data_IF_353289175751
#
_entry.id   IF_353289175751
#
_cell.length_a   1.000
_cell.length_b   1.000
_cell.length_c   1.000
_cell.angle_alpha   90.00
_cell.angle_beta   90.00
_cell.angle_gamma   90.00
#
_symmetry.space_group_name_H-M   'P 1'
#
loop_
_entity.id
_entity.type
_entity.pdbx_description
1 polymer ?
#
# COMPACT_ATOMS: atom_id res chain seq x y z
N UNK A 1 18.64 -4.57 -27.12
CA UNK A 1 17.62 -4.51 -26.44
C UNK A 1 18.36 -5.22 -25.13
N UNK A 2 18.33 -4.22 -23.78
CA UNK A 2 19.51 -4.70 -22.90
C UNK A 2 18.90 -6.13 -22.41
N UNK A 3 19.94 -6.98 -21.92
CA UNK A 3 19.33 -7.71 -21.11
C UNK A 3 19.28 -7.71 -19.18
N UNK A 4 19.42 -6.54 -19.05
CA UNK A 4 18.99 -6.73 -17.58
C UNK A 4 17.66 -6.32 -16.76
N UNK A 5 16.26 -6.14 -17.60
CA UNK A 5 15.50 -6.38 -16.79
C UNK A 5 15.00 -8.06 -16.49
N UNK A 6 15.69 -9.00 -17.30
CA UNK A 6 16.06 -10.84 -16.64
C UNK A 6 16.66 -10.87 -15.84
N UNK A 7 17.27 -9.88 -14.66
CA UNK A 7 18.19 -9.97 -13.72
C UNK A 7 17.60 -9.62 -12.25
N UNK A 8 16.52 -9.41 -12.29
CA UNK A 8 15.39 -9.14 -11.01
C UNK A 8 14.79 -10.54 -10.61
N UNK A 9 14.88 -10.98 -11.86
CA UNK A 9 13.97 -12.70 -11.62
C UNK A 9 15.15 -13.63 -11.38
N UNK A 10 16.35 -13.26 -11.39
CA UNK A 10 17.39 -14.50 -11.25
C UNK A 10 17.82 -14.21 -9.96
N UNK A 11 17.99 -13.17 -9.35
CA UNK A 11 18.73 -12.97 -7.63
C UNK A 11 18.04 -13.40 -6.77
N UNK A 12 17.24 -14.03 -6.50
CA UNK A 12 16.77 -15.30 -5.41
C UNK A 12 16.48 -16.65 -5.75
N UNK A 13 17.66 -16.86 -5.20
CA UNK A 13 17.84 -18.94 -5.40
C UNK A 13 17.39 -19.17 -4.35
N UNK A 14 16.60 -20.17 -3.92
CA UNK A 14 15.90 -21.02 -3.22
C UNK A 14 14.85 -20.65 -2.13
N UNK A 15 13.74 -19.93 -2.61
CA UNK A 15 12.16 -20.19 -1.65
C UNK A 15 11.16 -20.15 -2.70
N UNK A 16 11.34 -22.09 -3.51
CA UNK A 16 10.14 -22.49 -3.74
C UNK A 16 9.56 -22.88 -2.47
N UNK A 17 8.61 -22.11 -1.55
CA UNK A 17 7.85 -22.86 -0.86
C UNK A 17 6.59 -22.62 -0.90
N UNK A 18 5.64 -23.74 -1.17
CA UNK A 18 4.17 -23.41 -1.30
C UNK A 18 3.42 -22.49 -0.55
N UNK A 19 3.43 -21.27 -0.57
CA UNK A 19 1.59 -20.27 -0.08
C UNK A 19 3.12 -19.04 -0.14
N UNK A 20 4.30 -18.69 -0.66
CA UNK A 20 4.80 -17.50 -0.69
C UNK A 20 4.55 -16.66 -2.12
N UNK A 21 3.94 -15.25 -2.13
CA UNK A 21 3.83 -14.51 -3.47
C UNK A 21 4.47 -13.12 -3.19
N UNK A 22 5.16 -12.71 -4.36
CA UNK A 22 5.93 -11.69 -4.52
C UNK A 22 5.37 -10.44 -5.71
N UNK A 23 4.76 -9.83 -5.33
CA UNK A 23 3.62 -9.05 -6.46
C UNK A 23 4.23 -7.25 -6.16
N UNK A 24 4.09 -7.00 -7.57
CA UNK A 24 4.07 -6.04 -7.77
C UNK A 24 3.10 -5.01 -8.27
N UNK A 25 2.85 -3.35 -8.13
CA UNK A 25 1.41 -2.67 -8.68
C UNK A 25 1.52 -1.42 -8.41
N UNK A 26 0.19 -0.50 -9.24
CA UNK A 26 0.10 0.24 -9.06
C UNK A 26 -0.93 0.82 -8.32
N UNK A 27 -0.35 1.85 -7.32
CA UNK A 27 -1.92 2.29 -6.13
C UNK A 27 -1.84 3.75 -6.03
N UNK A 28 -3.34 4.21 -6.41
CA UNK A 28 -3.73 5.36 -5.94
C UNK A 28 -3.74 5.83 -4.41
N UNK A 29 -3.57 7.05 -4.15
CA UNK A 29 -3.16 7.37 -2.50
C UNK A 29 -3.73 8.81 -2.52
N UNK A 30 -5.24 8.84 -1.80
CA UNK A 30 -6.23 9.62 -0.91
C UNK A 30 -5.86 10.19 0.20
N UNK A 31 -4.88 11.44 0.67
CA UNK A 31 -5.26 11.51 2.31
C UNK A 31 -5.82 12.63 2.46
N UNK A 32 -7.10 13.23 3.36
CA UNK A 32 -7.75 13.76 3.70
C UNK A 32 -7.78 13.99 5.02
N UNK A 33 -7.56 15.19 6.08
CA UNK A 33 -7.89 15.37 6.81
C UNK A 33 -9.48 15.99 6.78
N UNK A 34 -10.08 15.79 8.42
CA UNK A 34 -11.27 16.23 8.19
C UNK A 34 -11.69 17.71 8.20
N UNK A 35 -10.76 18.30 8.35
CA UNK A 35 -10.42 20.10 8.63
C UNK A 35 -10.84 20.97 6.98
N UNK A 36 -10.42 21.95 6.74
CA UNK A 36 -10.20 22.65 5.33
C UNK A 36 -9.09 22.54 4.59
N UNK A 37 -8.45 21.65 4.45
CA UNK A 37 -7.21 21.03 3.37
C UNK A 37 -7.42 19.79 2.91
N UNK A 38 -8.50 19.75 2.17
CA UNK A 38 -9.15 18.51 1.34
C UNK A 38 -8.22 18.09 0.35
N UNK A 39 -6.89 17.90 0.01
CA UNK A 39 -6.47 17.52 -1.49
C UNK A 39 -6.79 16.26 -1.82
N UNK A 40 -8.20 16.31 -2.62
CA UNK A 40 -9.00 14.88 -3.10
C UNK A 40 -8.15 14.47 -4.25
N UNK A 41 -6.74 15.08 -4.67
CA UNK A 41 -6.24 14.59 -6.02
C UNK A 41 -5.47 13.17 -5.26
N UNK A 42 -5.77 12.24 -6.38
CA UNK A 42 -5.45 11.05 -5.93
C UNK A 42 -3.76 10.77 -6.64
N UNK A 43 -2.69 10.52 -5.72
CA UNK A 43 -1.51 10.40 -6.01
C UNK A 43 -1.25 8.96 -6.45
N UNK A 44 -0.37 8.61 -7.85
CA UNK A 44 -0.26 7.19 -8.33
C UNK A 44 1.02 7.06 -7.67
N UNK A 45 1.41 5.89 -7.10
CA UNK A 45 2.80 5.56 -6.35
C UNK A 45 2.58 3.70 -7.14
N UNK A 46 3.84 3.12 -6.78
CA UNK A 46 3.95 2.09 -6.89
C UNK A 46 3.86 0.95 -5.79
N UNK A 47 3.70 0.05 -6.11
CA UNK A 47 4.21 -0.78 -4.50
C UNK A 47 4.71 -2.01 -4.95
N UNK A 48 5.26 -2.52 -4.23
CA UNK A 48 6.08 -3.63 -3.67
C UNK A 48 6.23 -4.90 -2.60
N UNK A 49 4.99 -6.06 -2.86
CA UNK A 49 4.63 -6.47 -1.63
C UNK A 49 5.30 -8.06 -1.87
N UNK A 50 5.35 -8.95 -0.28
CA UNK A 50 5.80 -9.98 -0.33
C UNK A 50 4.51 -10.67 0.63
N UNK A 51 3.89 -11.84 0.47
CA UNK A 51 2.79 -12.64 1.15
C UNK A 51 3.15 -13.70 1.76
N UNK A 52 3.10 -14.37 2.71
CA UNK A 52 2.63 -16.24 2.78
C UNK A 52 1.18 -16.24 3.15
N UNK A 53 0.82 -17.26 2.65
CA UNK A 53 -0.66 -17.64 2.68
C UNK A 53 -0.34 -19.17 3.72
N UNK A 54 -0.69 -19.37 4.62
CA UNK A 54 -1.23 -20.74 5.88
C UNK A 54 -2.93 -20.35 5.80
N UNK A 55 -3.32 -21.33 5.62
CA UNK A 55 -4.32 -21.67 5.13
C UNK A 55 -5.41 -20.72 4.87
N UNK A 56 -6.22 -20.03 5.53
CA UNK A 56 -7.50 -18.92 4.91
C UNK A 56 -6.62 -17.78 5.42
N UNK A 57 -5.06 -17.91 6.37
CA UNK A 57 -4.06 -16.54 6.84
C UNK A 57 -3.60 -16.26 5.59
N UNK A 58 -3.60 -14.65 4.97
CA UNK A 58 -2.28 -14.46 4.11
C UNK A 58 -1.59 -13.15 5.11
N UNK A 59 -0.25 -13.65 5.41
CA UNK A 59 0.09 -12.57 6.36
C UNK A 59 0.99 -11.95 5.37
N UNK A 60 1.62 -10.35 4.94
CA UNK A 60 2.45 -9.90 4.43
C UNK A 60 2.88 -8.75 4.25
N UNK A 61 3.83 -8.09 4.14
CA UNK A 61 4.20 -6.74 3.87
C UNK A 61 4.72 -5.98 2.48
N UNK A 62 5.05 -4.93 2.71
CA UNK A 62 5.39 -4.27 1.56
C UNK A 62 6.34 -2.72 1.77
N UNK A 63 6.33 -2.61 0.95
CA UNK A 63 6.91 -1.11 0.42
C UNK A 63 6.03 -0.64 -0.63
N UNK A 64 5.77 0.94 -0.27
CA UNK A 64 5.08 2.06 -1.21
C UNK A 64 5.90 2.94 -1.64
N UNK A 65 5.71 3.49 -2.42
CA UNK A 65 6.38 4.61 -2.64
C UNK A 65 5.06 5.66 -3.45
N UNK A 66 5.19 6.77 -3.33
CA UNK A 66 3.99 7.80 -4.40
C UNK A 66 4.80 8.88 -4.49
N UNK A 67 4.92 9.95 -5.16
CA UNK A 67 6.01 11.43 -5.49
C UNK A 67 5.39 12.39 -4.18
N UNK A 68 6.25 12.83 -3.29
CA UNK A 68 6.18 13.84 -2.98
C UNK A 68 6.53 15.04 -3.13
N UNK A 69 6.15 16.42 -3.34
CA UNK A 69 6.90 17.58 -3.38
C UNK A 69 7.46 18.20 -3.02
N UNK A 70 7.89 17.30 -1.86
CA UNK A 70 8.90 17.97 -0.89
C UNK A 70 9.85 16.80 -0.35
N UNK A 71 11.24 17.27 -0.01
CA UNK A 71 12.00 16.67 0.58
C UNK A 71 12.11 15.46 1.65
N UNK A 72 11.08 14.81 1.47
CA UNK A 72 11.74 13.59 2.38
C UNK A 72 11.45 12.16 1.25
N UNK A 73 11.82 10.79 1.69
CA UNK A 73 11.77 9.44 0.68
C UNK A 73 10.45 9.26 1.12
N UNK A 74 9.74 9.52 -0.16
CA UNK A 74 8.11 9.59 0.36
C UNK A 74 7.45 7.53 0.15
N UNK A 75 8.51 7.43 1.21
CA UNK A 75 7.87 5.45 0.94
C UNK A 75 7.15 5.01 3.00
N UNK A 76 6.82 4.51 2.38
CA UNK A 76 5.76 3.29 3.27
C UNK A 76 6.05 1.85 3.59
N UNK A 77 6.52 1.68 4.59
CA UNK A 77 6.26 0.05 4.84
C UNK A 77 5.11 0.14 5.50
N UNK A 78 4.81 -0.99 5.31
CA UNK A 78 3.22 -1.88 5.81
C UNK A 78 3.46 -3.13 6.18
N UNK A 79 2.84 -3.76 6.84
CA UNK A 79 2.37 -5.45 7.30
C UNK A 79 0.80 -5.14 7.32
N UNK A 80 0.11 -6.41 6.79
CA UNK A 80 -0.91 -6.95 6.75
C UNK A 80 -1.31 -8.50 7.48
N UNK A 81 -2.41 -8.79 7.78
CA UNK A 81 -3.07 -10.03 8.06
C UNK A 81 -4.32 -10.28 7.16
N UNK A 82 -4.67 -10.75 6.42
CA UNK A 82 -5.90 -11.06 5.78
C UNK A 82 -6.43 -12.22 5.91
N UNK A 83 -7.80 -12.14 5.69
CA UNK A 83 -8.04 -13.28 5.69
C UNK A 83 -8.53 -13.57 4.31
N UNK A 84 -8.65 -15.06 3.88
CA UNK A 84 -8.47 -15.34 2.47
C UNK A 84 -9.81 -16.72 2.58
N UNK A 85 -10.45 -16.40 1.35
CA UNK A 85 -11.27 -17.47 1.01
C UNK A 85 -10.73 -17.76 -0.26
N UNK A 86 -10.95 -19.11 -0.79
CA UNK A 86 -11.07 -19.72 -2.37
C UNK A 86 -11.67 -20.33 -3.00
N UNK A 87 -12.31 -19.67 -4.00
CA UNK A 87 -13.59 -19.83 -4.81
C UNK A 87 -13.06 -19.85 -6.11
N UNK A 88 -12.51 -21.44 -6.48
CA UNK A 88 -11.91 -21.48 -7.86
C UNK A 88 -10.60 -20.91 -7.83
N UNK A 89 -10.89 -19.89 -8.97
CA UNK A 89 -9.65 -18.77 -9.02
C UNK A 89 -9.81 -17.51 -8.42
N UNK A 90 -10.75 -17.57 -8.08
CA UNK A 90 -10.77 -16.28 -7.05
C UNK A 90 -10.63 -16.33 -5.65
N UNK A 91 -9.78 -15.62 -5.36
CA UNK A 91 -9.27 -15.65 -3.87
C UNK A 91 -9.11 -14.19 -2.92
N UNK A 92 -10.82 -13.97 -2.81
CA UNK A 92 -10.81 -12.38 -2.17
C UNK A 92 -9.93 -12.55 -0.76
N UNK A 93 -9.33 -11.19 -0.08
CA UNK A 93 -8.94 -10.94 0.66
C UNK A 93 -9.35 -9.96 1.74
N UNK A 94 -9.47 -9.92 2.80
CA UNK A 94 -9.52 -8.63 3.62
C UNK A 94 -8.77 -9.05 4.97
N UNK A 95 -8.47 -7.90 5.27
CA UNK A 95 -8.24 -7.67 7.09
C UNK A 95 -7.31 -6.15 7.46
N UNK A 96 -6.63 -6.80 8.72
CA UNK A 96 -5.85 -5.21 8.95
C UNK A 96 -4.98 -4.67 8.44
N UNK A 97 -4.14 -4.08 7.95
CA UNK A 97 -2.67 -3.46 7.63
C UNK A 97 -2.45 -2.16 8.90
N UNK A 98 -1.24 -2.27 9.14
CA UNK A 98 -0.63 -1.41 9.61
C UNK A 98 1.00 -1.13 9.43
N UNK A 99 0.86 0.45 9.20
CA UNK A 99 2.60 0.75 8.38
C UNK A 99 2.67 2.24 9.01
N UNK A 100 3.87 2.38 8.66
CA UNK A 100 4.63 3.74 8.40
C UNK A 100 5.27 4.21 7.28
N UNK A 101 4.39 5.50 7.15
CA UNK A 101 4.11 6.30 6.28
C UNK A 101 5.46 7.62 6.00
N UNK A 102 6.19 7.60 5.26
CA UNK A 102 6.71 9.00 4.93
C UNK A 102 5.52 9.70 3.95
N UNK A 103 4.27 9.45 3.64
CA UNK A 103 3.63 10.34 3.04
C UNK A 103 3.35 11.44 3.66
N UNK A 104 3.19 12.97 2.76
CA UNK A 104 2.64 14.02 3.47
C UNK A 104 0.81 13.74 3.48
N UNK A 105 0.31 13.80 4.51
CA UNK A 105 -1.21 13.65 4.79
C UNK A 105 -1.50 14.84 4.17
N UNK A 106 -1.01 16.17 3.91
CA UNK A 106 -1.65 17.07 3.86
C UNK A 106 -0.18 18.06 2.72
N UNK A 107 -1.15 18.09 1.37
CA UNK A 107 -0.40 19.25 0.76
C UNK A 107 -0.77 20.43 0.84
N UNK A 108 0.14 21.46 1.15
CA UNK A 108 -0.22 22.85 0.94
C UNK A 108 -0.97 22.84 -0.02
N UNK A 109 -2.12 24.00 -0.36
CA UNK A 109 -2.88 24.91 -0.97
C UNK A 109 -1.37 25.45 -1.83
N UNK A 110 -1.54 25.80 -3.46
CA UNK A 110 -0.64 26.16 -3.94
C UNK A 110 -0.85 28.39 -3.96
N UNK A 111 -0.59 28.67 -3.06
CA UNK A 111 -0.95 29.92 -2.51
C UNK A 111 -0.71 30.54 -1.06
N UNK A 112 0.71 30.69 -0.72
CA UNK A 112 0.81 31.41 0.11
C UNK A 112 1.00 30.93 1.69
N UNK A 113 0.35 29.87 2.09
CA UNK A 113 0.48 29.31 3.07
C UNK A 113 1.70 29.09 4.25
N UNK A 114 2.20 29.23 5.36
CA UNK A 114 3.13 29.11 5.92
C UNK A 114 3.79 27.20 6.03
N UNK A 115 5.04 26.89 5.60
CA UNK A 115 5.44 25.76 5.18
C UNK A 115 5.62 24.81 7.31
N UNK A 116 4.97 25.77 7.69
CA UNK A 116 5.15 26.01 9.48
C UNK A 116 4.00 25.25 10.10
N UNK A 117 3.06 25.22 9.17
CA UNK A 117 1.87 24.62 9.93
C UNK A 117 1.60 23.20 9.25
N UNK A 118 1.73 23.02 8.03
CA UNK A 118 1.97 21.59 7.40
C UNK A 118 3.29 21.05 8.23
N UNK A 119 4.26 20.93 8.62
CA UNK A 119 5.27 20.64 9.26
C UNK A 119 4.93 20.19 10.39
N UNK A 120 4.09 21.00 11.35
CA UNK A 120 3.30 21.11 12.62
C UNK A 120 2.28 20.20 13.04
N UNK A 121 1.62 19.68 11.69
CA UNK A 121 0.25 19.21 11.84
C UNK A 121 0.81 17.03 11.28
N UNK A 122 2.15 17.84 10.69
CA UNK A 122 2.29 16.25 10.25
C UNK A 122 3.38 15.65 11.32
N UNK A 123 3.86 16.44 12.44
CA UNK A 123 4.29 15.65 13.63
C UNK A 123 3.69 15.47 14.44
N UNK A 124 2.41 16.43 14.64
CA UNK A 124 1.68 15.74 15.32
C UNK A 124 0.27 14.53 15.02
N UNK A 125 0.39 14.42 13.74
CA UNK A 125 -0.34 13.09 12.88
C UNK A 125 0.39 11.67 13.20
N UNK A 126 1.94 12.07 12.90
CA UNK A 126 2.65 11.05 12.90
C UNK A 126 2.68 10.41 11.50
N UNK A 127 3.91 9.00 11.48
CA UNK A 127 4.06 8.52 10.50
C UNK A 127 2.83 7.26 10.75
N UNK A 128 2.55 6.62 11.61
CA UNK A 128 2.39 5.42 11.91
C UNK A 128 0.75 5.31 12.12
N UNK A 129 0.70 4.32 11.13
CA UNK A 129 -1.39 4.56 10.74
C UNK A 129 -1.77 3.00 11.28
N UNK A 130 -3.27 2.99 11.20
CA UNK A 130 -3.86 1.58 10.65
C UNK A 130 -4.88 1.87 9.97
N UNK A 131 -5.06 0.84 9.06
CA UNK A 131 -5.98 0.43 7.64
C UNK A 131 -6.45 -0.97 7.93
N UNK A 132 -8.04 -0.82 7.64
CA UNK A 132 -8.62 -2.34 6.93
C UNK A 132 -8.46 -2.21 5.56
N UNK A 133 -7.76 -3.42 4.88
CA UNK A 133 -7.54 -3.55 3.22
C UNK A 133 -8.25 -4.73 2.99
N UNK A 134 -8.59 -4.62 1.66
CA UNK A 134 -9.90 -5.59 1.10
C UNK A 134 -9.47 -5.48 -0.19
N UNK A 135 -8.85 -6.70 -0.63
CA UNK A 135 -8.41 -7.14 -2.63
C UNK A 135 -9.57 -7.86 -2.61
N UNK A 136 -11.39 -7.43 -3.01
CA UNK A 136 -12.53 -8.06 -3.54
C UNK A 136 -12.05 -8.71 -4.77
N UNK A 137 -10.98 -8.40 -5.82
CA UNK A 137 -10.88 -8.76 -7.73
C UNK A 137 -9.38 -9.44 -7.41
N UNK A 138 -9.14 -9.98 -6.53
CA UNK A 138 -7.83 -11.49 -6.64
C UNK A 138 -8.25 -12.48 -6.75
N UNK A 139 -7.13 -12.85 -8.25
CA UNK A 139 -7.42 -14.12 -8.80
C UNK A 139 -5.71 -14.95 -9.15
N UNK A 140 -6.15 -15.90 -8.58
CA UNK A 140 -5.06 -16.73 -8.63
C UNK A 140 -4.84 -17.89 -9.82
N UNK A 141 -3.77 -18.04 -10.29
CA UNK A 141 -3.74 -18.71 -11.83
C UNK A 141 -2.86 -19.68 -11.35
N UNK A 142 -2.47 -20.17 -10.30
CA UNK A 142 -1.26 -21.56 -9.96
C UNK A 142 0.04 -20.39 -9.78
N UNK A 143 0.46 -20.27 -10.91
CA UNK A 143 1.63 -19.35 -10.58
C UNK A 143 2.23 -18.05 -10.68
N UNK A 144 0.58 -17.12 -10.76
CA UNK A 144 0.45 -15.57 -11.32
C UNK A 144 -0.64 -15.34 -10.68
N UNK A 145 -0.71 -14.24 -9.90
CA UNK A 145 -1.58 -13.38 -8.79
C UNK A 145 -2.00 -12.52 -10.02
N UNK A 146 -3.59 -12.14 -9.79
CA UNK A 146 -3.84 -10.38 -10.83
C UNK A 146 -4.70 -9.94 -9.59
N UNK A 147 -4.23 -8.87 -9.01
CA UNK A 147 -5.74 -8.42 -8.36
C UNK A 147 -5.66 -6.46 -8.93
N UNK A 148 -6.91 -6.46 -8.69
CA UNK A 148 -7.58 -5.23 -9.03
C UNK A 148 -8.49 -4.57 -8.05
N UNK A 149 -8.24 -3.12 -7.99
CA UNK A 149 -9.34 -2.44 -7.36
C UNK A 149 -9.27 -2.68 -5.56
N UNK A 150 -8.28 -3.12 -5.21
CA UNK A 150 -7.60 -3.35 -3.76
C UNK A 150 -7.72 -1.98 -3.26
N UNK A 151 -8.67 -1.98 -1.76
CA UNK A 151 -9.24 -0.66 -1.03
C UNK A 151 -8.48 -0.72 0.27
N UNK A 152 -8.21 0.15 0.62
CA UNK A 152 -7.31 0.50 1.99
C UNK A 152 -8.58 1.92 2.84
N UNK A 153 -8.83 1.11 4.22
CA UNK A 153 -9.35 2.54 4.70
C UNK A 153 -8.71 2.36 6.29
N UNK A 154 -8.39 4.25 6.66
CA UNK A 154 -7.62 3.75 7.50
C UNK A 154 -7.19 5.00 8.18
N UNK A 155 -6.50 5.08 9.40
CA UNK A 155 -6.30 6.34 10.19
C UNK A 155 -5.02 6.56 11.01
N UNK A 156 -4.76 7.75 11.24
CA UNK A 156 -3.22 7.62 12.05
C UNK A 156 -3.28 7.38 13.20
N UNK A 157 -2.30 6.86 14.32
CA UNK A 157 -2.40 6.24 15.60
C UNK A 157 -2.10 7.34 16.52
N UNK A 158 -1.83 8.10 16.27
CA UNK A 158 -1.32 9.65 16.88
C UNK A 158 -2.77 10.54 17.51
N UNK A 159 -3.45 10.41 16.09
CA UNK A 159 -4.83 11.13 16.56
C UNK A 159 -6.02 10.31 15.88
N UNK A 160 -6.44 9.02 16.13
CA UNK A 160 -7.70 8.23 15.74
C UNK A 160 -8.31 9.39 15.17
N UNK A 161 -9.41 9.05 13.79
CA UNK A 161 -10.38 9.57 13.58
C UNK A 161 -10.13 11.02 13.04
N UNK A 162 -9.56 12.21 13.31
CA UNK A 162 -8.57 13.26 12.65
C UNK A 162 -8.17 13.68 11.21
N UNK A 163 -7.82 11.80 10.62
CA UNK A 163 -7.25 11.71 9.28
C UNK A 163 -8.05 10.51 8.64
N UNK A 164 -8.49 11.06 7.32
CA UNK A 164 -8.78 9.73 6.92
C UNK A 164 -8.36 9.38 5.43
N UNK A 165 -7.56 8.37 6.01
CA UNK A 165 -6.44 7.22 4.45
C UNK A 165 -7.29 6.52 3.76
N UNK A 166 -7.57 6.93 2.39
CA UNK A 166 -8.18 5.97 1.60
C UNK A 166 -7.32 5.77 -0.14
N UNK A 167 -6.53 4.26 0.09
CA UNK A 167 -5.80 3.86 -0.95
C UNK A 167 -6.33 3.39 -1.69
N UNK A 168 -6.51 2.88 -3.42
CA UNK A 168 -6.96 2.63 -4.13
C UNK A 168 -5.77 1.84 -4.69
N UNK A 169 -5.64 0.38 -4.87
CA UNK A 169 -4.83 -0.31 -5.31
C UNK A 169 -5.34 -0.74 -6.86
N UNK A 170 -4.64 -0.18 -8.18
CA UNK A 170 -5.39 -0.33 -9.15
C UNK A 170 -4.84 -1.48 -9.67
N UNK A 171 -4.04 -2.05 -9.94
CA UNK A 171 -3.72 -3.36 -10.50
C UNK A 171 -2.04 -3.81 -9.79
N UNK A 172 -2.21 -4.67 -8.92
CA UNK A 172 -0.89 -5.39 -8.85
C UNK A 172 -1.12 -6.90 -9.63
N UNK A 173 0.19 -7.64 -9.84
CA UNK A 173 0.69 -8.48 -10.47
C UNK A 173 1.67 -9.49 -9.59
N UNK A 174 1.79 -11.15 -8.98
CA UNK A 174 2.22 -11.31 -8.23
C UNK A 174 2.35 -12.95 -8.64
N UNK A 175 3.75 -13.41 -8.58
CA UNK A 175 4.12 -14.64 -8.40
C UNK A 175 4.43 -15.18 -7.24
N UNK A 176 3.58 -16.43 -7.05
CA UNK A 176 3.56 -17.52 -6.58
C UNK A 176 4.90 -18.49 -6.56
N UNK A 177 5.97 -18.85 -5.28
CA UNK A 177 6.68 -19.11 -5.53
C UNK A 177 6.70 -20.78 -4.81
#
# INVERSE_FOLDING_TARGET
MRPWLLLSAALIPGVAAAGHDVSLGVTAVTLTNGGVYNVTTPRFGLEAAYAYELDNWRFGGGLRWAPSGQGNLPVEVYARALLTTRLGRWRPAVGPELGVSGLPIILPPEGGFPDDLSRKQAMQLGPAYVAVHAAPLRFDFSRFTVSALEVQWGTTLNQPGATLRLQVGLVHLGVTL
#
